data_IF_672937371689
#
_entry.id   IF_672937371689
#
_cell.length_a   1.000
_cell.length_b   1.000
_cell.length_c   1.000
_cell.angle_alpha   90.00
_cell.angle_beta   90.00
_cell.angle_gamma   90.00
#
_symmetry.space_group_name_H-M   'P 1'
#
loop_
_entity.id
_entity.type
_entity.pdbx_description
1 polymer ?
#
# COMPACT_ATOMS: atom_id res chain seq x y z
N UNK A 1 16.40 33.05 -0.88
CA UNK A 1 16.95 31.66 -1.16
C UNK A 1 16.03 30.88 -1.08
N UNK A 2 14.65 30.25 -2.12
CA UNK A 2 13.84 29.24 -1.86
C UNK A 2 13.56 28.34 -3.24
N UNK A 3 14.73 28.11 -3.89
CA UNK A 3 14.44 27.13 -5.65
C UNK A 3 15.29 25.98 -4.68
N UNK A 4 15.91 25.78 -4.05
CA UNK A 4 16.47 24.46 -3.90
C UNK A 4 15.83 23.40 -3.76
N UNK A 5 14.54 23.39 -2.79
CA UNK A 5 13.35 22.59 -2.67
C UNK A 5 12.51 21.84 -3.54
N UNK A 6 12.45 22.76 -4.41
CA UNK A 6 11.22 22.59 -5.59
C UNK A 6 12.03 21.85 -7.04
N UNK A 7 13.40 22.14 -7.00
CA UNK A 7 13.80 21.48 -7.93
C UNK A 7 14.31 19.91 -7.71
N UNK A 8 14.64 19.77 -6.28
CA UNK A 8 15.01 18.22 -5.93
C UNK A 8 13.85 17.73 -5.76
N UNK A 9 12.65 17.78 -5.29
CA UNK A 9 11.45 17.57 -5.84
C UNK A 9 11.20 16.81 -7.01
N UNK A 10 11.10 17.67 -8.21
CA UNK A 10 11.22 17.15 -9.61
C UNK A 10 12.33 16.18 -10.01
N UNK A 11 13.58 15.98 -9.59
CA UNK A 11 14.48 15.05 -10.40
C UNK A 11 14.18 13.95 -9.43
N UNK A 12 13.73 14.25 -7.95
CA UNK A 12 13.28 13.19 -7.24
C UNK A 12 12.33 12.20 -8.09
N UNK A 13 11.61 12.82 -8.59
CA UNK A 13 10.33 12.48 -9.24
C UNK A 13 11.11 11.72 -10.41
N UNK A 14 11.14 12.17 -11.10
CA UNK A 14 11.68 12.30 -12.62
C UNK A 14 12.72 10.70 -12.20
N UNK A 15 13.67 10.24 -11.44
CA UNK A 15 14.13 9.58 -10.79
C UNK A 15 13.83 8.41 -10.16
N UNK A 16 12.32 8.31 -9.95
CA UNK A 16 11.20 7.30 -9.45
C UNK A 16 10.64 7.10 -10.56
N UNK A 17 10.08 7.62 -11.67
CA UNK A 17 9.69 7.62 -12.69
C UNK A 17 10.47 6.23 -13.78
N UNK A 18 11.66 6.91 -13.88
CA UNK A 18 12.79 6.14 -14.72
C UNK A 18 12.81 4.97 -14.11
N UNK A 19 12.92 5.07 -12.88
CA UNK A 19 12.97 3.77 -11.76
C UNK A 19 11.97 2.26 -11.87
N UNK A 20 10.53 3.17 -12.26
CA UNK A 20 9.41 2.46 -12.39
C UNK A 20 9.50 2.16 -13.81
N UNK A 21 10.36 2.44 -15.01
CA UNK A 21 9.96 1.93 -16.59
C UNK A 21 10.49 0.51 -16.45
N UNK A 22 10.87 -0.19 -15.37
CA UNK A 22 11.08 -1.50 -15.26
C UNK A 22 9.90 -2.66 -15.48
N UNK A 23 8.87 -1.44 -15.15
CA UNK A 23 7.55 -2.21 -14.65
C UNK A 23 6.98 -1.31 -16.44
N UNK A 24 7.26 -1.74 -17.30
CA UNK A 24 6.79 -0.83 -18.71
C UNK A 24 5.56 -1.91 -19.12
N UNK A 25 6.40 -3.32 -19.08
CA UNK A 25 5.05 -4.57 -19.58
C UNK A 25 4.02 -4.76 -18.59
N UNK A 26 4.16 -3.95 -17.63
CA UNK A 26 3.41 -4.47 -15.99
C UNK A 26 2.13 -3.16 -15.86
N UNK A 27 2.61 -2.21 -16.12
CA UNK A 27 1.67 -0.72 -15.33
C UNK A 27 1.90 -0.03 -16.97
N UNK A 28 1.08 0.98 -17.61
CA UNK A 28 0.94 1.70 -18.14
C UNK A 28 1.88 3.18 -18.28
N UNK A 29 2.34 4.08 -18.92
CA UNK A 29 3.37 5.01 -18.52
C UNK A 29 2.57 6.24 -17.56
N UNK A 30 1.14 6.34 -17.74
CA UNK A 30 0.85 7.25 -16.70
C UNK A 30 0.44 6.72 -14.87
N UNK A 31 -0.03 5.76 -15.16
CA UNK A 31 0.19 5.26 -13.86
C UNK A 31 1.83 4.61 -13.54
N UNK A 32 2.92 4.90 -14.12
CA UNK A 32 4.07 4.84 -13.49
C UNK A 32 4.13 6.44 -13.18
N UNK A 33 4.09 7.49 -13.55
CA UNK A 33 4.32 9.07 -13.42
C UNK A 33 3.39 9.12 -12.03
N UNK A 34 2.33 8.76 -12.22
CA UNK A 34 1.18 8.83 -11.05
C UNK A 34 2.04 8.05 -9.72
N UNK A 35 2.80 6.71 -9.51
CA UNK A 35 3.70 6.50 -8.25
C UNK A 35 4.79 6.75 -8.42
N UNK A 36 5.06 7.29 -9.02
CA UNK A 36 6.42 8.02 -9.08
C UNK A 36 6.32 9.42 -7.84
N UNK A 37 5.47 10.12 -8.44
CA UNK A 37 4.69 11.34 -7.59
C UNK A 37 4.60 10.68 -5.89
N UNK A 38 3.65 9.42 -5.86
CA UNK A 38 3.19 8.81 -4.79
C UNK A 38 4.08 8.49 -3.73
N UNK A 39 5.15 7.43 -4.38
CA UNK A 39 5.93 6.53 -3.58
C UNK A 39 7.26 6.81 -2.97
N UNK A 40 7.64 6.60 -1.99
CA UNK A 40 8.61 6.56 -1.60
C UNK A 40 9.86 6.37 -2.65
N UNK A 41 11.41 6.39 -2.40
CA UNK A 41 12.20 5.63 -3.02
C UNK A 41 12.34 4.10 -2.73
N UNK A 42 12.22 3.95 -1.01
CA UNK A 42 11.89 2.60 -0.97
C UNK A 42 11.00 1.43 -1.09
N UNK A 43 9.35 2.61 -1.93
CA UNK A 43 8.96 1.83 -2.03
C UNK A 43 8.99 1.17 -3.50
N UNK A 44 9.31 2.34 -4.19
CA UNK A 44 9.84 1.98 -5.83
C UNK A 44 10.75 1.17 -5.67
N UNK A 45 11.98 1.08 -4.96
CA UNK A 45 12.89 -0.15 -5.21
C UNK A 45 12.68 -1.39 -4.98
N UNK A 46 11.52 -1.51 -3.85
CA UNK A 46 10.15 -2.52 -3.43
C UNK A 46 9.70 -2.96 -4.91
N UNK A 47 9.15 -2.53 -5.12
CA UNK A 47 8.06 -2.73 -6.74
C UNK A 47 9.47 -3.13 -7.82
N UNK A 48 10.04 -2.72 -7.74
CA UNK A 48 11.48 -2.69 -9.35
C UNK A 48 12.08 -4.33 -8.55
N UNK A 49 12.44 -4.47 -7.30
CA UNK A 49 13.03 -5.71 -6.82
C UNK A 49 12.24 -6.85 -7.23
N UNK A 50 11.07 -6.59 -6.75
CA UNK A 50 9.73 -7.80 -6.85
C UNK A 50 9.59 -8.06 -8.51
N UNK A 51 9.56 -6.98 -9.20
CA UNK A 51 8.92 -7.32 -10.94
C UNK A 51 10.84 -8.02 -11.43
N UNK A 52 12.20 -7.80 -11.06
CA UNK A 52 13.10 -8.74 -11.27
C UNK A 52 12.69 -10.03 -10.96
N UNK A 53 12.62 -10.70 -9.57
CA UNK A 53 12.05 -12.16 -9.18
C UNK A 53 11.01 -12.74 -9.55
N UNK A 54 10.29 -11.62 -10.98
CA UNK A 54 9.42 -12.39 -11.70
C UNK A 54 7.97 -12.73 -11.57
N UNK A 55 7.46 -11.63 -10.26
CA UNK A 55 6.34 -11.66 -9.66
C UNK A 55 5.28 -11.57 -11.36
N UNK A 56 4.58 -12.06 -11.46
CA UNK A 56 3.40 -11.94 -12.46
C UNK A 56 2.53 -11.12 -12.45
N UNK A 57 2.66 -10.08 -14.44
CA UNK A 57 2.20 -9.57 -14.40
C UNK A 57 0.82 -8.88 -13.70
N UNK A 58 0.02 -10.05 -13.48
CA UNK A 58 -1.40 -9.39 -12.15
C UNK A 58 -1.62 -9.11 -11.02
N UNK A 59 -0.19 -10.07 -10.16
CA UNK A 59 0.22 -10.00 -9.45
C UNK A 59 0.70 -8.62 -8.72
N UNK A 60 1.63 -8.05 -9.74
CA UNK A 60 2.18 -7.25 -9.52
C UNK A 60 1.29 -5.56 -10.25
N UNK A 61 0.54 -5.99 -10.80
CA UNK A 61 -0.57 -4.91 -10.69
C UNK A 61 -1.46 -4.48 -9.44
N UNK A 62 -2.04 -5.63 -8.65
CA UNK A 62 -2.35 -5.61 -7.73
C UNK A 62 -1.39 -5.31 -6.51
N UNK A 63 -0.23 -5.69 -6.50
CA UNK A 63 0.52 -4.91 -5.38
C UNK A 63 0.83 -3.47 -5.73
N UNK A 64 1.13 -2.86 -6.41
CA UNK A 64 1.11 -1.68 -7.17
C UNK A 64 0.00 -0.55 -6.56
N UNK A 65 -0.91 -1.73 -7.05
CA UNK A 65 -2.12 -0.77 -6.58
C UNK A 65 -2.65 -0.57 -5.53
N UNK A 66 -2.43 -1.53 -4.64
CA UNK A 66 -2.68 -1.57 -2.80
C UNK A 66 -1.24 -0.94 -2.27
N UNK A 67 -0.44 -0.81 -2.53
CA UNK A 67 0.82 0.08 -2.18
C UNK A 67 0.30 1.30 -2.77
N UNK A 68 -0.31 1.70 -3.61
CA UNK A 68 -0.29 3.51 -3.95
C UNK A 68 -1.89 3.47 -2.72
N UNK A 69 -2.58 3.09 -3.01
CA UNK A 69 -3.89 2.78 -1.62
C UNK A 69 -3.56 2.78 -0.57
N UNK A 70 -2.68 2.51 -0.08
CA UNK A 70 -2.28 2.22 1.54
C UNK A 70 -1.03 3.76 1.62
N UNK A 71 -0.43 3.87 0.75
CA UNK A 71 0.41 5.28 0.87
C UNK A 71 -0.32 6.59 1.29
N UNK A 72 -1.31 6.57 -0.01
CA UNK A 72 -2.49 7.84 0.18
C UNK A 72 -3.06 8.06 0.98
N UNK A 73 -3.72 6.32 1.94
CA UNK A 73 -4.44 6.22 2.88
C UNK A 73 -3.53 6.53 4.11
N UNK A 74 -2.71 6.49 4.50
CA UNK A 74 -1.56 6.72 5.13
C UNK A 74 -1.22 8.06 5.37
N UNK A 75 -0.98 8.87 4.12
CA UNK A 75 -0.67 9.95 3.96
C UNK A 75 -1.93 11.15 4.63
N UNK A 76 -3.01 10.31 4.30
CA UNK A 76 -4.57 11.18 4.45
C UNK A 76 -4.94 10.86 6.04
N UNK A 77 -4.52 9.96 6.09
CA UNK A 77 -4.84 9.39 7.96
C UNK A 77 -3.79 9.97 9.08
N UNK A 78 -3.05 9.98 9.01
CA UNK A 78 -1.41 10.62 9.09
C UNK A 78 -1.00 11.44 8.86
N UNK A 79 -1.03 12.30 8.01
CA UNK A 79 -0.02 13.39 7.64
C UNK A 79 1.47 13.17 7.63
N UNK A 80 1.57 11.56 7.57
CA UNK A 80 2.92 10.91 7.27
C UNK A 80 2.54 9.64 6.57
N UNK A 81 4.29 9.44 5.84
CA UNK A 81 3.94 8.65 4.95
C UNK A 81 3.74 7.28 5.26
N UNK A 82 3.88 6.01 4.80
CA UNK A 82 3.75 4.44 5.52
C UNK A 82 4.73 3.99 5.89
N UNK A 83 4.80 3.73 7.29
CA UNK A 83 5.82 3.48 7.85
C UNK A 83 5.86 1.82 7.73
N UNK A 84 7.63 1.44 7.33
CA UNK A 84 7.83 0.23 7.55
C UNK A 84 8.71 -0.32 8.53
N UNK A 85 8.52 -1.32 9.21
CA UNK A 85 7.40 -1.99 9.22
C UNK A 85 6.08 -1.21 9.80
N UNK A 86 5.13 -1.69 9.80
CA UNK A 86 3.52 -0.83 10.46
C UNK A 86 3.78 -1.47 11.64
N UNK A 87 3.21 0.07 12.62
CA UNK A 87 3.33 -0.53 13.70
C UNK A 87 1.99 -1.22 13.69
N UNK A 88 1.12 -1.56 14.84
CA UNK A 88 -0.01 -2.58 15.16
C UNK A 88 -1.41 -1.47 15.29
N UNK A 89 -0.52 -0.71 16.11
CA UNK A 89 -1.49 1.14 15.94
C UNK A 89 -2.42 1.13 14.78
N UNK A 90 -1.37 1.41 13.55
CA UNK A 90 -1.71 1.89 12.39
C UNK A 90 -2.62 1.06 11.74
N UNK A 91 -2.05 -0.53 11.65
CA UNK A 91 -2.80 -1.97 11.16
C UNK A 91 -4.35 -1.95 11.93
N UNK A 92 -4.41 -1.67 12.83
CA UNK A 92 -5.96 -1.53 13.69
C UNK A 92 -6.60 -0.19 13.11
N UNK A 93 -5.78 0.94 13.06
CA UNK A 93 -6.64 2.07 12.62
C UNK A 93 -7.20 2.19 10.77
N UNK A 94 -6.16 1.25 9.97
CA UNK A 94 -6.93 0.19 8.71
C UNK A 94 -7.97 0.28 8.92
N UNK A 95 -8.05 -1.13 9.53
CA UNK A 95 -8.91 -1.88 9.96
C UNK A 95 -10.13 -1.25 10.36
N UNK A 96 -10.27 -0.25 11.58
CA UNK A 96 -11.05 0.97 11.78
C UNK A 96 -11.79 1.44 10.64
N UNK A 97 -10.87 2.09 10.13
CA UNK A 97 -11.56 3.22 9.13
C UNK A 97 -12.12 2.38 8.15
N UNK A 98 -11.62 0.87 7.38
CA UNK A 98 -12.47 0.43 6.21
C UNK A 98 -13.46 -0.67 6.66
N UNK A 99 -13.77 -1.09 8.08
CA UNK A 99 -14.46 -2.31 8.60
C UNK A 99 -15.40 -1.95 9.57
N UNK A 100 -16.29 -0.70 9.27
CA UNK A 100 -16.88 0.17 9.81
C UNK A 100 -18.64 -0.40 9.25
N UNK A 101 -19.58 -0.29 10.45
CA UNK A 101 -21.18 -0.30 10.49
C UNK A 101 -21.49 0.89 9.80
N UNK A 102 -22.42 1.11 8.92
CA UNK A 102 -23.29 2.15 8.19
C UNK A 102 -24.64 2.70 8.87
N UNK A 103 -24.89 1.67 9.61
CA UNK A 103 -26.15 2.24 10.68
C UNK A 103 -24.97 2.81 11.79
N UNK A 104 -24.22 2.18 12.39
CA UNK A 104 -23.50 3.51 13.77
C UNK A 104 -22.69 4.50 13.50
N UNK A 105 -23.19 4.75 11.65
CA UNK A 105 -22.09 6.29 11.32
C UNK A 105 -23.78 7.03 11.20
N UNK A 106 -24.79 6.89 11.19
CA UNK A 106 -25.42 7.77 11.69
C UNK A 106 -25.58 7.96 12.91
N UNK A 107 -25.12 7.56 13.94
CA UNK A 107 -25.22 7.94 15.25
C UNK A 107 -23.74 8.17 15.65
N UNK A 108 -23.02 8.20 15.17
CA UNK A 108 -21.63 8.91 15.30
C UNK A 108 -20.81 9.11 14.41
N UNK A 109 -20.65 10.09 13.76
CA UNK A 109 -19.95 10.36 12.44
C UNK A 109 -18.27 10.28 12.43
N UNK A 110 -17.73 9.99 13.64
CA UNK A 110 -16.79 9.47 13.79
C UNK A 110 -16.17 8.32 13.64
N UNK A 111 -17.54 6.90 13.36
CA UNK A 111 -17.05 6.06 13.09
C UNK A 111 -16.95 5.41 11.34
N UNK A 112 -15.82 4.52 11.26
CA UNK A 112 -15.22 4.60 10.27
C UNK A 112 -14.36 5.84 9.73
N UNK A 113 -13.60 5.73 8.30
CA UNK A 113 -13.09 6.64 7.70
C UNK A 113 -13.51 7.86 8.10
N UNK A 114 -12.89 8.89 8.46
CA UNK A 114 -13.10 10.11 8.43
C UNK A 114 -13.37 10.75 7.17
N UNK A 115 -14.19 12.03 7.39
CA UNK A 115 -14.57 12.55 6.07
C UNK A 115 -13.58 12.91 5.25
N UNK A 116 -12.42 13.95 5.18
CA UNK A 116 -11.49 14.58 5.10
C UNK A 116 -10.34 13.35 4.35
N UNK A 117 -10.51 12.02 5.04
CA UNK A 117 -9.73 10.95 4.59
C UNK A 117 -10.48 10.66 3.27
N UNK A 118 -11.83 9.81 3.47
CA UNK A 118 -12.23 9.92 1.97
C UNK A 118 -12.31 10.61 0.98
N UNK A 119 -12.29 11.82 1.08
CA UNK A 119 -12.13 13.13 0.24
C UNK A 119 -10.85 13.00 -0.45
N UNK A 120 -9.87 12.88 0.42
CA UNK A 120 -8.40 12.86 -0.21
C UNK A 120 -8.14 11.61 -0.89
N UNK A 121 -8.72 10.64 -0.97
CA UNK A 121 -8.65 9.42 -1.63
C UNK A 121 -9.69 9.18 -3.07
N UNK A 122 -10.62 9.85 -2.64
CA UNK A 122 -11.29 10.38 -4.04
C UNK A 122 -10.52 10.86 -5.08
N UNK A 123 -10.12 12.52 -4.65
CA UNK A 123 -9.67 13.60 -5.43
C UNK A 123 -8.46 12.58 -6.22
N UNK A 124 -7.96 11.56 -5.15
CA UNK A 124 -6.47 11.00 -5.71
C UNK A 124 -7.02 10.17 -6.90
N UNK A 125 -8.00 9.77 -7.15
CA UNK A 125 -8.84 8.51 -7.82
C UNK A 125 -8.77 7.24 -7.36
N UNK A 126 -8.22 7.03 -6.03
CA UNK A 126 -7.74 5.79 -5.06
C UNK A 126 -8.86 5.04 -4.94
N UNK A 127 -10.05 5.59 -4.30
CA UNK A 127 -11.23 5.48 -3.46
C UNK A 127 -12.85 5.85 -4.80
N UNK A 128 -13.62 5.00 -4.58
CA UNK A 128 -14.63 4.88 -5.72
C UNK A 128 -15.69 5.35 -4.70
N UNK A 129 -16.14 4.86 -3.80
CA UNK A 129 -17.01 4.80 -2.59
C UNK A 129 -17.09 5.19 -0.99
N UNK A 130 -17.53 6.15 -0.71
CA UNK A 130 -17.27 6.32 0.69
C UNK A 130 -17.81 5.45 1.57
N UNK A 131 -18.37 4.66 1.56
CA UNK A 131 -18.94 3.33 2.31
C UNK A 131 -17.65 2.42 2.55
N UNK A 132 -17.91 1.90 3.48
CA UNK A 132 -17.52 0.53 3.98
C UNK A 132 -16.56 -0.21 3.11
N UNK A 133 -15.56 -0.90 3.08
CA UNK A 133 -14.72 -1.81 2.19
C UNK A 133 -15.27 -3.12 2.79
N UNK A 134 -15.23 -3.99 1.52
CA UNK A 134 -15.52 -5.53 1.59
C UNK A 134 -14.48 -5.98 2.35
N UNK A 135 -15.15 -7.25 3.27
CA UNK A 135 -13.88 -7.71 3.84
C UNK A 135 -12.94 -8.61 3.24
N UNK A 136 -13.13 -9.25 1.83
CA UNK A 136 -12.31 -9.66 1.07
C UNK A 136 -11.45 -8.22 0.21
N UNK A 137 -11.43 -6.96 0.21
CA UNK A 137 -10.93 -5.69 -0.16
C UNK A 137 -10.14 -5.82 0.96
N UNK A 138 -10.19 -5.80 2.44
CA UNK A 138 -9.12 -5.16 3.13
C UNK A 138 -8.41 -6.66 3.33
N UNK A 139 -8.78 -7.75 3.53
CA UNK A 139 -7.63 -8.15 3.85
C UNK A 139 -6.77 -8.73 2.63
N UNK A 140 -7.25 -8.16 1.28
CA UNK A 140 -6.42 -8.65 -0.17
C UNK A 140 -4.61 -7.43 0.53
N UNK A 141 -5.39 -6.36 0.92
CA UNK A 141 -4.61 -4.83 0.84
C UNK A 141 -3.45 -5.57 2.11
N UNK A 142 -3.99 -5.99 3.36
CA UNK A 142 -3.17 -6.61 4.15
C UNK A 142 -2.09 -7.65 3.79
N UNK A 143 -2.80 -8.85 2.86
CA UNK A 143 -2.06 -9.75 2.67
C UNK A 143 -0.53 -8.65 1.59
N UNK A 144 -0.76 -7.72 1.07
CA UNK A 144 -0.12 -7.00 -0.04
C UNK A 144 0.46 -6.51 0.96
N UNK A 145 0.57 -5.92 1.87
CA UNK A 145 0.89 -4.49 2.88
C UNK A 145 2.44 -5.72 3.89
N UNK A 146 1.82 -7.03 4.04
CA UNK A 146 2.62 -7.93 4.84
C UNK A 146 3.74 -8.59 3.76
N UNK A 147 3.54 -8.89 2.17
CA UNK A 147 4.03 -9.46 1.55
C UNK A 147 5.10 -8.32 1.48
N UNK A 148 4.92 -6.91 0.72
CA UNK A 148 5.82 -5.78 0.76
C UNK A 148 6.66 -5.58 2.25
N UNK A 149 6.36 -6.07 3.06
CA UNK A 149 7.15 -5.52 4.81
C UNK A 149 8.14 -6.77 4.63
N UNK A 150 7.92 -8.13 4.28
CA UNK A 150 8.73 -9.29 3.99
C UNK A 150 9.64 -9.02 2.58
N UNK A 151 9.23 -8.60 1.86
CA UNK A 151 10.17 -8.18 0.62
C UNK A 151 11.08 -7.09 1.04
N UNK A 152 10.88 -6.06 1.84
CA UNK A 152 11.74 -5.34 2.36
C UNK A 152 13.15 -5.83 3.44
N UNK A 153 12.71 -7.12 3.69
CA UNK A 153 13.92 -7.93 5.09
C UNK A 153 13.07 -7.54 6.26
N UNK A 154 11.85 -7.30 6.49
CA UNK A 154 11.50 -6.70 7.84
C UNK A 154 10.07 -7.81 8.31
N UNK A 155 10.13 -7.78 9.59
CA UNK A 155 8.89 -8.75 10.31
C UNK A 155 7.59 -7.37 10.67
N UNK A 156 6.33 -7.56 10.35
CA UNK A 156 5.31 -6.67 10.17
C UNK A 156 4.22 -7.54 11.46
N UNK A 157 3.62 -6.56 12.10
CA UNK A 157 2.43 -7.00 13.17
C UNK A 157 1.32 -7.48 12.89
N UNK A 158 1.58 -8.28 11.27
CA UNK A 158 0.40 -8.46 10.71
C UNK A 158 -0.52 -9.84 11.99
N UNK A 159 0.07 -10.53 12.48
CA UNK A 159 -0.22 -11.39 12.89
C UNK A 159 -0.80 -11.09 14.92
N UNK A 160 -0.48 -10.09 15.20
CA UNK A 160 -0.55 -9.39 16.39
C UNK A 160 -2.18 -9.58 17.12
N UNK A 161 -2.57 -10.27 18.30
CA UNK A 161 -3.67 -10.71 18.98
C UNK A 161 -4.46 -9.50 18.55
N UNK A 162 -4.88 -8.19 18.72
CA UNK A 162 -5.56 -6.90 18.16
C UNK A 162 -5.99 -6.91 16.69
N UNK A 163 -5.23 -7.91 15.45
CA UNK A 163 -5.74 -8.16 14.47
C UNK A 163 -6.45 -9.16 14.10
N UNK A 164 -6.28 -10.53 15.23
CA UNK A 164 -6.98 -11.66 15.06
C UNK A 164 -8.10 -11.35 15.26
N UNK A 165 -8.41 -10.83 16.50
CA UNK A 165 -9.69 -10.50 16.90
C UNK A 165 -11.20 -9.79 15.86
N UNK A 166 -10.12 -9.46 14.88
CA UNK A 166 -10.83 -8.92 13.81
C UNK A 166 -10.94 -10.09 12.68
N UNK A 167 -12.03 -10.82 13.15
CA UNK A 167 -12.53 -11.71 11.69
C UNK A 167 -12.23 -12.15 10.80
N UNK A 168 -11.31 -11.31 10.05
CA UNK A 168 -10.85 -12.05 8.71
C UNK A 168 -9.95 -12.69 8.72
N UNK A 169 -10.31 -14.19 8.42
CA UNK A 169 -9.01 -15.07 7.98
C UNK A 169 -8.38 -15.05 7.02
N UNK A 170 -6.93 -14.44 7.36
CA UNK A 170 -6.00 -14.25 6.12
C UNK A 170 -5.51 -15.36 5.99
N UNK A 171 -4.50 -16.03 4.53
CA UNK A 171 -4.17 -16.78 3.78
C UNK A 171 -2.67 -16.37 4.51
N UNK A 172 -2.62 -17.87 4.97
CA UNK A 172 -0.68 -17.30 5.23
C UNK A 172 0.12 -17.00 3.34
N UNK A 173 0.70 -16.11 3.52
CA UNK A 173 1.41 -15.70 2.58
C UNK A 173 2.76 -17.30 2.24
N UNK A 174 2.72 -17.31 0.60
CA UNK A 174 3.55 -18.42 0.04
C UNK A 174 4.74 -18.45 0.36
N UNK A 175 5.32 -19.60 1.38
CA UNK A 175 6.45 -20.20 1.49
C UNK A 175 7.14 -19.80 0.92
N UNK A 176 8.24 -19.09 0.39
CA UNK A 176 9.67 -18.88 -0.44
C UNK A 176 10.28 -20.00 -1.21
N UNK A 177 9.80 -21.20 -1.32
CA UNK A 177 10.14 -22.50 -1.86
C UNK A 177 11.29 -21.95 -2.71
N UNK A 178 12.47 -20.89 -2.56
CA UNK A 178 13.71 -20.93 -3.07
C UNK A 178 13.96 -22.03 -3.04
N UNK A 179 14.14 -23.21 -4.08
CA UNK A 179 14.75 -24.15 -4.21
C UNK A 179 16.60 -23.89 -4.83
N UNK A 180 17.25 -24.24 -3.43
CA UNK A 180 19.03 -24.02 -4.36
C UNK A 180 19.29 -24.30 -5.33
N UNK A 181 19.45 -23.81 -6.86
CA UNK A 181 19.89 -24.13 -8.14
C UNK A 181 21.27 -25.20 -7.37
N UNK A 182 21.28 -26.80 -7.30
CA UNK A 182 22.23 -27.27 -7.40
C UNK A 182 22.78 -27.24 -8.59
N UNK A 183 24.10 -26.78 -8.41
CA UNK A 183 24.82 -27.30 -9.58
C UNK A 183 25.28 -29.16 -9.03
N UNK A 184 25.96 -29.46 -9.98
CA UNK A 184 26.78 -30.84 -10.27
C UNK A 184 26.00 -31.55 -11.32
#
# INVERSE_FOLDING_TARGET
MRAIRTISSSTDVLRRAEALDALDAVLPFDRREFLAELLSDGDVETLRHLAREGIGENSMRALASDLAYLEAWCQAATANPLPWPAPEALLLKFLAHHLWDPARREADPAHGMPEDVSAALMQAGLLRSSGPHSPSTVRRRLSSWSTLTQWRGLEGKFNAPGLRNVRIPMKPAMDSDLKPAGHS
#
